data_IF_912086884340
#
_entry.id   IF_912086884340
#
_cell.length_a   1.000
_cell.length_b   1.000
_cell.length_c   1.000
_cell.angle_alpha   90.00
_cell.angle_beta   90.00
_cell.angle_gamma   90.00
#
_symmetry.space_group_name_H-M   'P 1'
#
loop_
_entity.id
_entity.type
_entity.pdbx_description
1 polymer ?
#
# COMPACT_ATOMS: atom_id res chain seq x y z
N UNK A 1 -11.78 22.01 -9.76
CA UNK A 1 -12.11 21.55 -10.63
C UNK A 1 -11.47 21.69 -11.77
N UNK A 2 -10.31 21.49 -11.99
CA UNK A 2 -10.27 21.60 -13.98
C UNK A 2 -10.85 21.00 -15.01
N UNK A 3 -11.54 21.93 -15.48
CA UNK A 3 -11.96 21.54 -16.84
C UNK A 3 -11.03 21.10 -17.53
N UNK A 4 -10.74 19.62 -18.09
CA UNK A 4 -9.95 19.24 -18.82
C UNK A 4 -10.69 19.48 -20.62
N UNK A 5 -10.01 20.49 -21.34
CA UNK A 5 -10.93 20.68 -22.12
C UNK A 5 -10.05 19.24 -23.31
N UNK A 6 -10.87 18.18 -23.41
CA UNK A 6 -10.47 17.23 -24.64
C UNK A 6 -11.15 17.81 -25.94
N UNK A 7 -10.36 18.05 -26.76
CA UNK A 7 -10.74 18.46 -27.96
C UNK A 7 -11.36 17.45 -29.07
N UNK A 8 -12.30 18.31 -29.72
CA UNK A 8 -12.88 16.91 -30.51
C UNK A 8 -12.33 16.68 -31.69
N UNK A 9 -11.44 16.09 -31.94
CA UNK A 9 -10.84 15.66 -33.30
C UNK A 9 -11.30 15.39 -34.51
N UNK A 10 -11.50 15.74 -35.37
CA UNK A 10 -12.63 15.86 -37.25
C UNK A 10 -11.73 14.41 -37.76
N UNK A 11 -12.26 13.51 -38.00
CA UNK A 11 -11.90 11.96 -38.55
C UNK A 11 -11.55 12.03 -39.95
N UNK A 12 -11.81 13.53 -40.61
CA UNK A 12 -11.41 13.71 -41.38
C UNK A 12 -10.06 14.93 -42.35
N UNK A 13 -8.80 13.98 -42.21
CA UNK A 13 -8.06 14.43 -43.13
C UNK A 13 -7.13 15.74 -42.95
N UNK A 14 -7.64 16.63 -41.87
CA UNK A 14 -6.90 18.32 -42.43
C UNK A 14 -7.23 18.68 -40.72
N UNK A 15 -6.70 17.98 -39.70
CA UNK A 15 -6.48 18.38 -38.30
C UNK A 15 -5.04 18.42 -38.03
N UNK A 16 -4.45 19.31 -37.02
CA UNK A 16 -3.35 19.83 -36.27
C UNK A 16 -2.85 18.69 -35.37
N UNK A 17 -3.07 17.72 -35.49
CA UNK A 17 -2.43 16.47 -34.23
C UNK A 17 -1.63 15.45 -34.90
N UNK A 18 -0.05 16.35 -34.52
CA UNK A 18 1.06 15.10 -34.80
C UNK A 18 0.99 13.54 -34.81
N UNK A 19 1.64 13.02 -35.34
CA UNK A 19 1.51 11.51 -35.13
C UNK A 19 1.65 10.99 -33.97
N UNK A 20 2.19 11.59 -33.09
CA UNK A 20 2.48 11.41 -31.86
C UNK A 20 1.30 11.47 -30.68
N UNK A 21 0.53 12.14 -31.35
CA UNK A 21 -1.38 12.19 -30.67
C UNK A 21 -2.29 11.08 -31.24
N UNK A 22 -1.81 10.38 -32.56
CA UNK A 22 -3.13 9.51 -33.05
C UNK A 22 -2.28 8.04 -32.56
N UNK A 23 -3.21 7.09 -31.28
CA UNK A 23 -2.94 6.56 -30.89
C UNK A 23 -2.40 6.68 -29.30
N UNK A 24 -2.49 8.15 -29.05
CA UNK A 24 -2.42 8.64 -27.53
C UNK A 24 -2.87 7.94 -26.57
N UNK A 25 -4.27 8.15 -26.66
CA UNK A 25 -4.99 7.15 -25.56
C UNK A 25 -4.88 5.39 -25.57
N UNK A 26 -4.83 5.25 -26.74
CA UNK A 26 -4.34 3.11 -26.47
C UNK A 26 -2.80 3.17 -25.89
N UNK A 27 -2.12 3.87 -25.83
CA UNK A 27 -1.25 3.83 -25.29
C UNK A 27 -1.21 3.78 -23.29
N UNK A 28 -2.09 5.31 -23.16
CA UNK A 28 -1.93 5.79 -22.19
C UNK A 28 -3.32 4.85 -21.36
N UNK A 29 -3.99 3.80 -21.99
CA UNK A 29 -4.55 3.15 -21.47
C UNK A 29 -3.57 1.87 -20.75
N UNK A 30 -2.90 1.52 -21.79
CA UNK A 30 -2.03 0.41 -22.07
C UNK A 30 -0.72 0.63 -20.29
N UNK A 31 -0.22 2.06 -20.46
CA UNK A 31 0.35 2.23 -19.47
C UNK A 31 -0.26 2.18 -17.82
N UNK A 32 -1.68 2.69 -18.09
CA UNK A 32 -2.42 2.44 -16.84
C UNK A 32 -2.50 0.99 -16.45
N UNK A 33 -2.83 0.34 -17.45
CA UNK A 33 -3.20 -1.35 -17.30
C UNK A 33 -1.93 -2.06 -16.61
N UNK A 34 -0.65 -1.89 -17.71
CA UNK A 34 0.45 -2.11 -16.95
C UNK A 34 0.94 -1.36 -15.19
N UNK A 35 0.66 -0.58 -15.37
CA UNK A 35 0.98 -0.27 -13.85
C UNK A 35 0.17 -0.64 -12.97
N UNK A 36 -1.30 -0.84 -12.82
CA UNK A 36 -2.59 -1.70 -12.35
C UNK A 36 -2.00 -3.42 -12.12
N UNK A 37 -1.02 -3.66 -13.34
CA UNK A 37 -0.32 -5.16 -13.21
C UNK A 37 0.89 -5.47 -12.03
N UNK A 38 1.50 -4.43 -12.22
CA UNK A 38 2.70 -4.38 -11.66
C UNK A 38 2.36 -4.29 -10.20
N UNK A 39 0.84 -2.86 -9.71
CA UNK A 39 1.06 -2.93 -8.48
C UNK A 39 0.29 -4.41 -7.70
N UNK A 40 -0.76 -4.87 -8.73
CA UNK A 40 -1.20 -6.42 -8.43
C UNK A 40 0.10 -7.16 -8.00
N UNK A 41 0.89 -7.13 -8.84
CA UNK A 41 1.83 -8.59 -8.64
C UNK A 41 2.90 -8.16 -7.63
N UNK A 42 3.15 -7.03 -7.18
CA UNK A 42 3.53 -6.56 -5.59
C UNK A 42 3.22 -6.94 -4.63
N UNK A 43 1.85 -6.62 -4.67
CA UNK A 43 1.16 -6.64 -3.43
C UNK A 43 0.65 -8.22 -3.27
N UNK A 44 0.82 -9.08 -4.35
CA UNK A 44 1.19 -10.33 -4.24
C UNK A 44 2.55 -11.25 -3.69
N UNK A 45 3.28 -10.30 -4.18
CA UNK A 45 5.17 -10.39 -3.63
C UNK A 45 5.19 -10.02 -2.09
N UNK A 46 4.25 -9.28 -1.86
CA UNK A 46 4.24 -8.75 -0.01
C UNK A 46 3.38 -9.63 0.56
N UNK A 47 2.45 -10.00 0.15
CA UNK A 47 1.59 -10.71 0.67
C UNK A 47 2.33 -12.59 0.88
N UNK A 48 2.98 -13.34 0.11
CA UNK A 48 3.51 -14.33 0.10
C UNK A 48 4.84 -13.91 0.81
N UNK A 49 5.30 -13.24 1.07
CA UNK A 49 6.56 -13.23 2.09
C UNK A 49 5.69 -12.79 3.48
N UNK A 50 4.67 -11.76 3.59
CA UNK A 50 4.25 -11.91 5.21
C UNK A 50 3.45 -12.74 5.86
N UNK A 51 2.95 -13.93 4.32
CA UNK A 51 3.04 -15.71 4.88
C UNK A 51 3.96 -16.35 5.69
N UNK A 52 5.22 -16.09 4.44
CA UNK A 52 6.55 -16.98 4.73
C UNK A 52 7.12 -17.11 6.03
N UNK A 53 7.06 -15.05 6.01
CA UNK A 53 7.51 -14.98 7.33
C UNK A 53 6.76 -15.10 8.98
N UNK A 54 5.17 -15.67 8.31
CA UNK A 54 4.78 -16.01 9.53
C UNK A 54 4.30 -14.57 10.69
N UNK A 55 4.27 -15.56 11.91
CA UNK A 55 4.58 -14.45 13.09
C UNK A 55 6.19 -14.51 13.68
N UNK A 56 6.77 -14.34 12.38
CA UNK A 56 8.36 -14.12 13.34
C UNK A 56 8.29 -13.40 14.22
N UNK A 57 9.02 -13.56 15.28
CA UNK A 57 9.39 -12.99 16.43
C UNK A 57 10.83 -12.56 15.52
N UNK A 58 11.76 -12.15 15.64
CA UNK A 58 13.10 -11.85 15.41
C UNK A 58 13.38 -11.62 16.97
N UNK A 59 14.42 -12.67 17.15
CA UNK A 59 14.86 -12.72 18.37
C UNK A 59 15.54 -11.35 18.93
N UNK A 60 14.62 -10.51 19.97
CA UNK A 60 15.10 -9.29 20.63
C UNK A 60 14.49 -8.07 19.31
N UNK A 61 13.85 -8.48 18.48
CA UNK A 61 13.74 -7.22 17.79
C UNK A 61 11.78 -6.67 17.86
N UNK A 62 11.26 -7.99 18.21
CA UNK A 62 10.25 -7.47 18.67
C UNK A 62 8.99 -8.37 17.12
N UNK A 63 8.03 -8.26 17.13
CA UNK A 63 6.84 -8.45 16.03
C UNK A 63 6.64 -7.58 14.89
N UNK A 64 6.81 -8.62 13.79
CA UNK A 64 6.59 -7.62 12.62
C UNK A 64 5.41 -7.47 12.54
N UNK A 65 5.16 -5.80 11.78
CA UNK A 65 3.70 -5.52 12.14
C UNK A 65 3.23 -5.52 10.47
N UNK A 66 4.31 -5.63 9.51
CA UNK A 66 4.21 -5.69 8.08
C UNK A 66 5.06 -5.59 7.53
N UNK A 67 5.00 -5.85 6.06
CA UNK A 67 6.31 -5.81 5.00
C UNK A 67 5.72 -4.51 3.58
N UNK A 68 6.54 -3.56 3.94
CA UNK A 68 6.03 -2.44 2.96
C UNK A 68 6.75 -2.68 2.02
N UNK A 69 6.63 -2.73 0.17
CA UNK A 69 7.74 -2.41 -0.80
C UNK A 69 8.60 -1.07 -0.86
N UNK A 70 9.86 -1.07 -1.01
CA UNK A 70 10.20 0.04 -1.41
C UNK A 70 9.62 1.11 -2.26
N UNK A 71 8.63 1.12 -3.08
CA UNK A 71 8.48 2.54 -4.09
C UNK A 71 7.11 2.83 -3.47
N UNK A 72 6.45 1.82 -2.63
CA UNK A 72 5.48 2.49 -1.80
C UNK A 72 6.18 3.89 -0.63
N UNK A 73 6.72 2.84 -0.32
CA UNK A 73 7.48 3.42 1.50
C UNK A 73 8.33 4.82 0.96
N UNK A 74 8.82 4.91 -0.43
CA UNK A 74 9.69 6.29 -1.18
C UNK A 74 8.48 7.29 -1.77
N UNK A 75 7.49 6.65 -2.08
CA UNK A 75 6.19 7.64 -3.19
C UNK A 75 5.26 8.16 -1.47
N UNK A 76 5.30 7.72 -0.59
CA UNK A 76 4.99 8.58 1.13
C UNK A 76 6.15 8.91 1.40
N UNK A 77 7.40 8.74 1.78
CA UNK A 77 8.17 9.81 1.73
C UNK A 77 8.28 10.53 1.56
N UNK A 78 8.35 10.45 0.20
CA UNK A 78 8.49 12.26 -1.00
C UNK A 78 6.91 12.95 -0.43
N UNK A 79 6.23 12.72 -0.81
CA UNK A 79 4.97 12.87 -0.93
C UNK A 79 4.55 13.58 0.89
N UNK A 80 4.56 13.09 1.73
CA UNK A 80 4.67 13.13 3.37
C UNK A 80 5.79 12.66 4.18
N UNK A 81 6.91 13.77 4.24
CA UNK A 81 8.24 13.22 5.15
C UNK A 81 7.29 13.13 6.56
N UNK A 82 8.29 12.25 6.83
CA UNK A 82 8.25 11.70 8.74
C UNK A 82 7.04 10.83 8.49
N UNK A 83 5.87 10.79 7.99
CA UNK A 83 4.94 9.81 7.87
C UNK A 83 4.91 8.51 8.49
N UNK A 84 5.73 7.86 8.15
CA UNK A 84 6.37 6.52 9.19
C UNK A 84 6.82 6.85 10.18
N UNK A 85 7.05 7.91 10.91
CA UNK A 85 7.56 8.02 12.30
C UNK A 85 6.29 7.89 13.06
N UNK A 86 4.55 8.56 12.56
CA UNK A 86 3.44 8.85 13.12
C UNK A 86 2.76 7.48 13.24
N UNK A 87 2.30 6.78 14.20
CA UNK A 87 1.73 5.47 14.55
C UNK A 87 0.21 5.79 14.03
N UNK A 88 -0.24 7.01 13.92
CA UNK A 88 -1.65 7.49 13.08
C UNK A 88 -1.52 6.84 11.60
N UNK A 89 -0.65 7.42 10.91
CA UNK A 89 0.04 7.36 9.54
C UNK A 89 -0.52 5.58 9.57
N UNK A 90 0.56 4.91 10.12
CA UNK A 90 0.56 3.48 9.74
C UNK A 90 -0.03 2.88 10.10
N UNK A 91 -1.18 3.19 10.96
CA UNK A 91 -2.53 2.42 11.51
C UNK A 91 -3.61 2.52 10.00
N UNK A 92 -3.64 3.65 9.64
CA UNK A 92 -4.33 4.20 8.49
C UNK A 92 -3.77 3.06 7.44
N UNK A 93 -2.66 3.37 7.00
CA UNK A 93 -1.74 2.74 5.98
C UNK A 93 -2.04 1.17 6.20
N UNK A 94 -2.07 0.48 7.26
CA UNK A 94 -2.26 -0.45 6.96
C UNK A 94 -3.21 -1.34 7.00
N UNK A 95 -4.69 -0.46 7.15
CA UNK A 95 -6.24 -0.40 6.92
C UNK A 95 -6.67 -0.40 5.92
N UNK A 96 -6.21 0.63 5.11
CA UNK A 96 -6.30 0.95 3.77
C UNK A 96 -5.57 -0.31 2.80
N UNK A 97 -4.78 -0.98 3.23
CA UNK A 97 -3.91 -1.60 2.48
C UNK A 97 -3.51 -2.91 3.40
N UNK A 98 -4.72 -3.86 3.24
CA UNK A 98 -4.42 -5.32 4.22
C UNK A 98 -3.37 -6.27 3.84
N UNK A 99 -3.49 -6.66 2.86
CA UNK A 99 -2.44 -7.35 2.12
C UNK A 99 -0.51 -6.86 2.10
N UNK A 100 -0.48 -5.54 2.90
CA UNK A 100 0.56 -4.86 3.56
C UNK A 100 1.13 -5.71 4.91
N UNK A 101 -0.05 -5.71 5.79
CA UNK A 101 0.02 -6.04 7.32
C UNK A 101 0.70 -7.57 6.89
N UNK A 102 1.59 -7.74 8.22
CA UNK A 102 1.71 -9.06 8.41
C UNK A 102 0.71 -9.79 9.54
N UNK A 103 0.68 -10.74 9.57
CA UNK A 103 -0.35 -12.21 10.39
C UNK A 103 -0.04 -11.90 12.08
N UNK A 104 -0.58 -11.19 12.39
CA UNK A 104 -1.00 -11.19 14.35
C UNK A 104 -1.10 -12.02 14.70
N UNK A 105 -0.74 -12.69 16.04
CA UNK A 105 -1.38 -13.64 17.12
C UNK A 105 -2.66 -12.79 17.50
N UNK A 106 -3.35 -13.87 17.22
CA UNK A 106 -5.17 -13.24 17.52
C UNK A 106 -5.02 -13.80 19.33
N UNK A 107 -4.23 -14.29 20.09
CA UNK A 107 -4.47 -14.60 21.23
C UNK A 107 -3.99 -13.31 22.45
N UNK A 108 -5.18 -13.34 22.71
CA UNK A 108 -4.74 -12.25 24.02
C UNK A 108 -3.90 -12.72 24.95
N UNK A 109 -2.68 -12.00 24.58
CA UNK A 109 -1.60 -13.10 25.45
C UNK A 109 -1.64 -12.43 27.52
N UNK A 110 -2.85 -11.77 27.71
CA UNK A 110 -2.79 -11.38 28.70
C UNK A 110 -4.48 -11.20 29.42
N UNK A 111 -4.90 -11.74 29.39
CA UNK A 111 -5.97 -12.26 30.27
C UNK A 111 -5.40 -12.21 32.04
N UNK A 112 -5.03 -11.00 31.95
CA UNK A 112 -4.84 -10.33 33.51
C UNK A 112 -5.98 -11.56 34.37
N UNK A 113 -5.59 -12.26 35.22
CA UNK A 113 -6.12 -12.60 36.30
C UNK A 113 -5.50 -11.63 37.24
N UNK A 114 -6.54 -10.61 37.96
CA UNK A 114 -6.35 -9.39 38.98
C UNK A 114 -5.81 -10.28 39.92
N UNK A 115 -4.63 -9.71 40.33
CA UNK A 115 -4.13 -10.20 41.39
C UNK A 115 -5.02 -9.61 42.76
N UNK A 116 -5.18 -11.01 43.14
CA UNK A 116 -6.15 -10.78 44.68
C UNK A 116 -5.43 -10.56 45.21
N UNK A 117 -5.59 -9.68 46.21
CA UNK A 117 -4.15 -9.12 47.16
C UNK A 117 -4.97 -10.42 48.32
N UNK A 118 -3.77 -11.25 48.88
CA UNK A 118 -3.63 -11.71 50.14
C UNK A 118 -4.80 -11.01 51.33
N UNK A 119 -5.98 -11.07 51.43
CA UNK A 119 -6.10 -11.02 52.75
C UNK A 119 -5.63 -10.93 54.06
N UNK A 120 -4.44 -10.49 54.85
CA UNK A 120 -3.87 -10.67 56.20
C UNK A 120 -5.09 -11.06 56.64
N UNK A 121 -4.59 -11.98 57.57
CA UNK A 121 -5.34 -12.64 58.39
C UNK A 121 -5.33 -11.25 59.92
#
# INVERSE_FOLDING_TARGET
>A
MAEIFLPKWKDQGKGNGSKFMKNLDRYLRYEVDMEHHEAAMREAMVRKENNEMGVAKGDGIGQLKGTIPAREYFRWHQSHRGCWGDKSFIKEFFRDNPSFRAKSFNNKSFSGKTFSKPTSK
#
